data_IF_504334878964
#
_entry.id   IF_504334878964
#
_cell.length_a   1.000
_cell.length_b   1.000
_cell.length_c   1.000
_cell.angle_alpha   90.00
_cell.angle_beta   90.00
_cell.angle_gamma   90.00
#
_symmetry.space_group_name_H-M   'P 1'
#
loop_
_entity.id
_entity.type
_entity.pdbx_description
1 polymer ?
#
# COMPACT_ATOMS: atom_id res chain seq x y z
N UNK A 1 -19.47 -35.87 21.76
CA UNK A 1 -19.99 -35.12 21.38
C UNK A 1 -19.19 -33.71 21.05
N UNK A 2 -18.25 -33.49 19.99
CA UNK A 2 -17.74 -32.38 19.70
C UNK A 2 -18.20 -31.70 18.56
N UNK A 3 -19.27 -31.20 18.67
CA UNK A 3 -20.02 -30.29 17.56
C UNK A 3 -19.95 -29.41 17.96
N UNK A 4 -18.85 -28.01 17.35
CA UNK A 4 -18.76 -26.12 17.62
C UNK A 4 -17.41 -25.97 17.26
N UNK A 5 -17.32 -26.80 15.65
CA UNK A 5 -15.79 -25.90 14.49
C UNK A 5 -16.82 -24.52 14.85
N UNK A 6 -16.43 -23.84 15.21
CA UNK A 6 -16.66 -22.23 14.93
C UNK A 6 -16.11 -22.00 13.56
N UNK A 7 -17.64 -22.05 12.98
CA UNK A 7 -17.54 -21.45 11.74
C UNK A 7 -16.95 -19.90 11.78
N UNK A 8 -15.72 -19.57 11.62
CA UNK A 8 -15.28 -18.68 11.25
C UNK A 8 -16.05 -17.99 10.30
N UNK A 9 -16.89 -16.49 10.85
CA UNK A 9 -17.68 -15.75 10.14
C UNK A 9 -16.80 -15.25 9.26
N UNK A 10 -16.81 -15.83 8.14
CA UNK A 10 -16.17 -15.78 6.80
C UNK A 10 -16.68 -14.32 6.33
N UNK A 11 -17.27 -13.33 6.73
CA UNK A 11 -17.78 -12.14 6.59
C UNK A 11 -17.14 -11.19 6.94
N UNK A 12 -17.08 -11.53 8.32
CA UNK A 12 -16.20 -10.51 9.89
C UNK A 12 -14.83 -10.53 9.19
N UNK A 13 -13.98 -11.64 9.13
CA UNK A 13 -12.84 -12.03 8.87
C UNK A 13 -12.63 -10.99 6.97
N UNK A 14 -13.42 -11.61 6.45
CA UNK A 14 -13.22 -10.55 5.32
C UNK A 14 -13.09 -9.11 4.96
N UNK A 15 -14.06 -8.70 6.31
CA UNK A 15 -13.86 -7.15 6.48
C UNK A 15 -13.11 -6.52 7.17
N UNK A 16 -12.31 -7.45 8.39
CA UNK A 16 -11.28 -7.38 8.78
C UNK A 16 -9.86 -6.86 7.62
N UNK A 17 -9.69 -8.04 6.71
CA UNK A 17 -9.08 -8.00 5.98
C UNK A 17 -9.28 -6.86 5.12
N UNK A 18 -10.20 -6.31 4.58
CA UNK A 18 -10.60 -5.18 3.68
C UNK A 18 -9.89 -3.76 4.51
N UNK A 19 -10.28 -3.97 6.08
CA UNK A 19 -9.55 -2.52 6.72
C UNK A 19 -7.58 -2.77 6.78
N UNK A 20 -7.60 -4.13 6.81
CA UNK A 20 -5.98 -4.45 6.43
C UNK A 20 -5.16 -3.54 5.49
N UNK A 21 -5.98 -3.99 4.38
CA UNK A 21 -6.13 -3.69 2.80
C UNK A 21 -5.45 -2.32 2.92
N UNK A 22 -6.87 -0.79 3.36
CA UNK A 22 -6.76 0.18 3.31
C UNK A 22 -5.56 0.77 4.38
N UNK A 23 -5.14 -0.42 5.35
CA UNK A 23 -4.10 0.44 5.92
C UNK A 23 -2.70 0.08 5.50
N UNK A 24 -2.64 -0.78 5.12
CA UNK A 24 -1.21 -1.05 3.97
C UNK A 24 -1.40 -0.24 2.99
N UNK A 25 -2.25 -0.07 1.84
CA UNK A 25 -2.01 0.88 0.92
C UNK A 25 -1.83 2.32 1.55
N UNK A 26 -2.62 3.31 2.83
CA UNK A 26 -2.45 4.08 2.75
C UNK A 26 -0.50 4.12 3.63
N UNK A 27 -0.29 2.88 4.56
CA UNK A 27 1.25 2.82 4.82
C UNK A 27 2.15 3.02 3.59
N UNK A 28 2.14 2.35 2.68
CA UNK A 28 2.52 2.22 1.68
C UNK A 28 2.78 3.75 1.11
N UNK A 29 1.60 4.46 0.60
CA UNK A 29 1.61 5.47 -0.36
C UNK A 29 2.32 6.45 0.55
N UNK A 30 2.34 6.72 2.04
CA UNK A 30 3.07 7.71 2.94
C UNK A 30 4.32 7.23 2.92
N UNK A 31 4.83 6.53 2.96
CA UNK A 31 6.29 6.00 2.92
C UNK A 31 7.05 6.23 1.72
N UNK A 32 6.51 5.99 0.69
CA UNK A 32 7.08 6.46 -1.34
C UNK A 32 6.56 8.12 -1.36
N UNK A 33 6.00 8.47 -0.82
CA UNK A 33 5.84 10.19 -0.83
C UNK A 33 7.05 10.65 -0.31
N UNK A 34 7.10 9.65 1.22
CA UNK A 34 8.83 10.41 1.90
C UNK A 34 9.78 10.18 1.61
N UNK A 35 10.01 9.16 0.86
CA UNK A 35 10.80 8.86 -0.25
C UNK A 35 11.32 10.16 -1.41
N UNK A 36 10.52 10.24 -1.99
CA UNK A 36 10.41 10.85 -2.98
C UNK A 36 10.66 12.26 -2.71
N UNK A 37 10.41 12.71 -1.71
CA UNK A 37 10.65 13.90 -0.83
C UNK A 37 12.26 14.01 -0.64
N UNK A 38 12.60 13.01 0.05
CA UNK A 38 14.10 12.42 0.16
C UNK A 38 14.88 12.70 -0.50
N UNK A 39 14.19 12.81 -2.01
CA UNK A 39 14.94 12.22 -3.16
C UNK A 39 14.91 13.71 -3.55
N UNK A 40 14.24 14.36 -3.48
CA UNK A 40 13.29 15.97 -4.35
C UNK A 40 14.85 17.01 -3.58
N UNK A 41 14.83 16.47 -2.17
CA UNK A 41 15.87 17.56 -1.23
C UNK A 41 16.81 17.40 -1.57
N UNK A 42 17.50 17.04 -2.44
CA UNK A 42 18.97 16.75 -2.86
C UNK A 42 20.18 17.21 -1.64
N UNK A 43 19.74 16.75 -0.44
CA UNK A 43 20.44 17.12 0.52
C UNK A 43 21.85 16.60 1.00
N UNK A 44 22.09 16.48 -0.29
CA UNK A 44 23.86 16.33 -0.49
C UNK A 44 24.35 16.20 -1.42
N UNK A 45 24.05 17.33 -2.26
CA UNK A 45 25.21 17.96 -2.60
C UNK A 45 25.72 20.02 -2.93
N UNK A 46 25.55 20.75 -1.43
CA UNK A 46 25.95 21.61 -1.25
C UNK A 46 26.19 21.88 0.06
N UNK A 47 26.00 20.97 1.12
CA UNK A 47 26.32 21.51 2.22
C UNK A 47 27.44 21.48 2.64
N UNK A 48 28.62 22.57 3.25
CA UNK A 48 30.04 22.80 3.06
C UNK A 48 29.98 22.37 5.19
N UNK A 49 28.87 22.25 5.75
CA UNK A 49 28.61 21.95 6.97
C UNK A 49 28.76 20.42 7.55
N UNK A 50 30.00 19.98 8.02
CA UNK A 50 30.15 18.73 7.52
C UNK A 50 29.29 18.11 8.47
N UNK A 51 29.40 18.09 9.95
CA UNK A 51 28.19 17.75 10.44
C UNK A 51 26.68 17.87 10.59
N UNK A 52 26.23 19.07 9.70
CA UNK A 52 24.68 18.98 9.11
C UNK A 52 24.80 17.79 8.01
N UNK A 53 25.72 18.04 6.58
CA UNK A 53 26.28 16.68 6.03
C UNK A 53 25.90 15.47 6.69
N UNK A 54 26.59 15.07 7.69
CA UNK A 54 26.27 13.68 8.26
C UNK A 54 25.35 13.62 8.44
N UNK A 55 24.33 14.51 9.43
CA UNK A 55 23.41 14.00 10.00
C UNK A 55 22.06 14.29 8.60
N UNK A 56 22.08 14.68 7.51
CA UNK A 56 21.54 14.43 6.80
C UNK A 56 21.71 13.33 5.66
N UNK A 57 22.92 12.89 5.63
CA UNK A 57 23.18 11.87 4.94
C UNK A 57 22.73 10.58 5.35
N UNK A 58 22.64 10.27 7.19
CA UNK A 58 22.69 9.13 7.95
C UNK A 58 20.66 9.19 7.59
N UNK A 59 20.12 10.30 7.67
CA UNK A 59 19.03 10.37 7.63
C UNK A 59 18.31 9.48 6.28
N UNK A 60 19.07 10.15 4.94
CA UNK A 60 18.88 9.61 4.34
C UNK A 60 19.10 8.46 3.87
N UNK A 61 20.14 7.93 4.03
CA UNK A 61 20.41 6.30 4.24
C UNK A 61 19.56 5.48 5.15
N UNK A 62 19.05 5.86 6.16
CA UNK A 62 17.96 5.05 6.83
C UNK A 62 16.95 5.00 6.03
N UNK A 63 16.37 6.09 5.62
CA UNK A 63 15.31 6.28 5.17
C UNK A 63 15.22 5.46 3.79
N UNK A 64 15.90 5.25 3.03
CA UNK A 64 16.47 4.42 1.87
C UNK A 64 16.59 2.71 2.14
N UNK A 65 17.59 2.16 3.22
CA UNK A 65 17.55 1.23 3.51
C UNK A 65 16.15 0.58 3.91
N UNK A 66 15.87 1.55 5.12
CA UNK A 66 14.60 0.77 6.28
C UNK A 66 12.86 0.76 5.06
N UNK A 67 13.12 2.01 4.64
CA UNK A 67 11.68 2.11 3.80
C UNK A 67 11.45 1.05 2.41
N UNK A 68 12.85 0.96 1.89
CA UNK A 68 12.68 0.23 0.67
C UNK A 68 12.76 -1.53 1.27
N UNK A 69 12.98 -2.31 2.04
CA UNK A 69 12.83 -3.19 2.57
C UNK A 69 11.25 -3.36 3.22
N UNK A 70 10.85 -2.80 3.83
CA UNK A 70 9.46 -2.13 4.51
C UNK A 70 8.54 -1.92 2.87
N UNK A 71 8.83 -1.36 2.03
CA UNK A 71 7.97 -1.27 1.04
C UNK A 71 7.70 -2.26 0.59
N UNK A 72 8.61 -2.94 -0.20
CA UNK A 72 8.45 -4.46 -0.67
C UNK A 72 7.84 -5.47 0.47
N UNK A 73 8.09 -5.51 1.78
CA UNK A 73 7.38 -5.81 2.61
C UNK A 73 5.62 -5.26 2.48
N UNK A 74 5.31 -4.02 2.18
CA UNK A 74 3.98 -4.50 2.36
C UNK A 74 3.27 -4.49 1.02
N UNK A 75 4.14 -4.55 0.02
CA UNK A 75 3.78 -4.50 -1.36
C UNK A 75 3.33 -6.20 -1.20
N UNK A 76 4.20 -7.07 -0.68
CA UNK A 76 4.05 -7.90 -1.29
C UNK A 76 2.66 -9.03 0.15
N UNK A 77 2.45 -8.10 0.91
CA UNK A 77 1.15 -8.35 2.01
C UNK A 77 0.20 -7.94 1.43
N UNK A 78 -0.40 -7.10 0.20
CA UNK A 78 -1.14 -6.17 -0.52
C UNK A 78 -0.95 -7.25 -1.62
N UNK A 79 -0.38 -7.60 -1.69
CA UNK A 79 -0.15 -9.11 -3.39
C UNK A 79 -1.35 -10.28 -2.59
N UNK A 80 -0.97 -10.56 -1.48
CA UNK A 80 -1.74 -11.68 -0.59
C UNK A 80 -2.86 -11.66 -0.58
N UNK A 81 -2.89 -10.40 0.63
CA UNK A 81 -4.46 -9.97 0.66
C UNK A 81 -5.62 -9.28 -0.72
N UNK A 82 -5.17 -9.12 -1.51
CA UNK A 82 -5.97 -8.74 -2.85
C UNK A 82 -5.89 -10.69 -3.47
N UNK A 83 -4.91 -11.35 -3.47
CA UNK A 83 -5.21 -12.47 -3.79
C UNK A 83 -6.23 -13.42 -3.31
N UNK A 84 -6.49 -13.29 -2.06
CA UNK A 84 -7.12 -14.16 -0.80
C UNK A 84 -8.91 -13.46 -1.00
N UNK A 85 -8.95 -11.98 -1.20
CA UNK A 85 -9.87 -11.33 -1.57
C UNK A 85 -10.34 -11.19 -2.94
N UNK A 86 -9.56 -11.97 -3.91
CA UNK A 86 -10.41 -12.57 -5.27
C UNK A 86 -10.86 -13.43 -5.15
N UNK A 87 -10.43 -14.61 -4.42
CA UNK A 87 -10.84 -15.51 -4.20
C UNK A 87 -11.94 -15.76 -3.47
N UNK A 88 -12.37 -15.31 -2.02
CA UNK A 88 -12.89 -15.35 -1.24
C UNK A 88 -14.25 -14.18 -1.13
N UNK A 89 -13.84 -12.86 -1.69
CA UNK A 89 -14.87 -12.09 -2.13
C UNK A 89 -16.26 -12.48 -3.29
N UNK A 90 -17.50 -12.51 -2.09
CA UNK A 90 -18.64 -12.44 -3.73
C UNK A 90 -18.42 -11.18 -4.63
N UNK A 91 -17.68 -10.61 -5.38
CA UNK A 91 -17.52 -9.74 -6.10
C UNK A 91 -18.53 -8.92 -6.97
N UNK A 92 -18.91 -7.79 -6.42
CA UNK A 92 -19.66 -6.86 -7.36
C UNK A 92 -18.90 -5.48 -8.06
N UNK A 93 -18.60 -6.17 -9.60
CA UNK A 93 -17.74 -5.63 -10.21
C UNK A 93 -18.58 -4.03 -10.73
N UNK A 94 -18.19 -3.11 -10.75
CA UNK A 94 -18.51 -1.99 -11.15
C UNK A 94 -17.17 -1.36 -12.58
N UNK A 95 -17.60 -1.19 -13.83
CA UNK A 95 -17.06 -0.27 -14.95
C UNK A 95 -17.21 1.01 -14.40
N UNK A 96 -15.97 1.79 -14.25
CA UNK A 96 -16.32 3.53 -13.77
C UNK A 96 -15.34 4.10 -14.46
N UNK A 97 -14.67 5.36 -14.25
CA UNK A 97 -13.84 6.55 -14.76
C UNK A 97 -13.26 7.23 -14.46
N UNK A 98 -11.71 7.15 -13.52
CA UNK A 98 -11.39 7.96 -12.76
C UNK A 98 -10.85 9.07 -13.46
N UNK A 99 -11.46 10.89 -13.28
CA UNK A 99 -10.42 11.88 -13.78
C UNK A 99 -9.31 11.89 -13.02
N UNK A 100 -8.30 12.02 -13.84
CA UNK A 100 -6.69 12.85 -13.65
C UNK A 100 -6.85 13.95 -13.83
N UNK A 101 -5.76 14.86 -13.22
CA UNK A 101 -5.80 16.23 -14.41
C UNK A 101 -5.11 16.64 -15.60
N UNK A 102 -4.76 15.42 -16.04
CA UNK A 102 -5.14 15.43 -17.49
C UNK A 102 -5.13 14.08 -18.06
N UNK A 103 -5.99 12.96 -17.77
CA UNK A 103 -6.32 12.33 -18.59
C UNK A 103 -7.63 11.51 -17.87
N UNK A 104 -8.86 10.62 -18.33
CA UNK A 104 -9.54 9.73 -17.69
C UNK A 104 -9.03 8.22 -18.25
N UNK A 105 -9.14 7.82 -16.96
CA UNK A 105 -9.11 6.34 -17.07
C UNK A 105 -10.20 5.32 -16.78
N UNK A 106 -10.43 4.97 -17.28
CA UNK A 106 -11.38 3.37 -17.38
C UNK A 106 -10.75 2.53 -15.86
N UNK A 107 -11.44 2.24 -15.09
CA UNK A 107 -11.11 1.36 -14.32
C UNK A 107 -12.54 0.13 -14.42
N UNK A 108 -12.27 -1.30 -14.05
CA UNK A 108 -12.99 -1.88 -13.32
C UNK A 108 -12.62 -2.38 -12.31
N UNK A 109 -13.42 -2.06 -11.11
CA UNK A 109 -13.30 -2.12 -9.56
C UNK A 109 -14.36 -3.08 -8.74
N UNK A 110 -14.17 -4.22 -7.70
CA UNK A 110 -15.33 -4.52 -6.95
C UNK A 110 -15.45 -3.24 -5.83
N UNK A 111 -16.58 -3.20 -5.81
CA UNK A 111 -17.32 -2.15 -5.12
C UNK A 111 -18.08 -2.38 -3.74
N UNK A 112 -17.03 -3.91 -3.10
CA UNK A 112 -17.41 -4.64 -2.23
C UNK A 112 -15.78 -5.04 -1.59
N UNK A 113 -14.85 -5.29 -2.35
CA UNK A 113 -13.02 -5.36 -1.49
C UNK A 113 -12.16 -4.06 -1.89
N UNK A 114 -12.91 -3.53 -3.00
CA UNK A 114 -11.88 -2.57 -4.01
C UNK A 114 -10.65 -2.96 -4.86
N UNK A 115 -10.53 -4.23 -5.39
CA UNK A 115 -9.99 -5.05 -6.10
C UNK A 115 -10.25 -4.37 -7.66
N UNK A 116 -9.17 -3.93 -7.91
CA UNK A 116 -8.95 -3.36 -9.42
C UNK A 116 -9.08 -4.67 -10.28
N UNK A 117 -9.44 -4.92 -11.52
CA UNK A 117 -9.45 -5.84 -12.30
C UNK A 117 -8.86 -5.28 -13.73
N UNK A 118 -7.40 -5.56 -14.21
CA UNK A 118 -6.83 -5.37 -15.30
C UNK A 118 -7.95 -5.21 -16.88
N UNK A 119 -8.38 -4.60 -17.27
CA UNK A 119 -9.30 -4.67 -18.41
C UNK A 119 -8.39 -5.28 -19.28
#
# INVERSE_FOLDING_TARGET
MLNALEKIDTCASLNDLIQLKFNVEHEYSTLYNTFDQVKKMKLLSINKDVELYTILRVYSQNIEHMGNEFLEKQKNLLEQINEILMKKCNHNWIEDTIDEPFRSRDICYCSNCYIYKKK
#
